data_IF_675610877921
#
_entry.id   IF_675610877921
#
_cell.length_a   1.000
_cell.length_b   1.000
_cell.length_c   1.000
_cell.angle_alpha   90.00
_cell.angle_beta   90.00
_cell.angle_gamma   90.00
#
_symmetry.space_group_name_H-M   'P 1'
#
loop_
_entity.id
_entity.type
_entity.pdbx_description
1 polymer ?
#
# COMPACT_ATOMS: atom_id res chain seq x y z
N UNK A 1 -24.38 -7.01 -8.69
CA UNK A 1 -23.13 -6.29 -8.70
C UNK A 1 -23.99 -5.19 -9.78
N UNK A 2 -24.83 -4.14 -9.48
CA UNK A 2 -25.48 -2.98 -10.21
C UNK A 2 -24.62 -2.10 -10.53
N UNK A 3 -25.39 -1.45 -11.88
CA UNK A 3 -24.20 -0.36 -12.95
C UNK A 3 -24.16 0.73 -12.72
N UNK A 4 -24.64 0.83 -11.29
CA UNK A 4 -24.48 2.23 -10.65
C UNK A 4 -23.21 2.28 -10.02
N UNK A 5 -22.50 1.35 -9.24
CA UNK A 5 -21.85 0.78 -8.63
C UNK A 5 -19.94 0.82 -9.65
N UNK A 6 -20.17 0.62 -10.62
CA UNK A 6 -19.49 0.90 -11.79
C UNK A 6 -18.89 2.21 -12.04
N UNK A 7 -20.02 2.76 -12.19
CA UNK A 7 -19.88 4.32 -12.56
C UNK A 7 -19.11 5.61 -11.10
N UNK A 8 -19.77 4.75 -10.02
CA UNK A 8 -19.32 5.62 -8.90
C UNK A 8 -17.58 5.26 -8.46
N UNK A 9 -17.03 4.36 -9.30
CA UNK A 9 -15.85 3.75 -9.07
C UNK A 9 -15.15 4.57 -10.01
N UNK A 10 -15.18 4.59 -11.47
CA UNK A 10 -14.79 5.52 -13.06
C UNK A 10 -14.81 6.93 -12.48
N UNK A 11 -16.05 7.38 -11.39
CA UNK A 11 -16.24 8.69 -11.18
C UNK A 11 -14.63 9.49 -10.19
N UNK A 12 -14.48 8.78 -9.46
CA UNK A 12 -12.98 8.99 -8.64
C UNK A 12 -11.84 9.00 -9.13
N UNK A 13 -11.67 8.39 -10.01
CA UNK A 13 -10.71 7.98 -11.09
C UNK A 13 -9.92 9.12 -11.58
N UNK A 14 -11.63 9.57 -12.38
CA UNK A 14 -11.47 11.22 -13.23
C UNK A 14 -11.06 12.17 -12.69
N UNK A 15 -11.43 12.26 -10.71
CA UNK A 15 -11.57 13.49 -10.18
C UNK A 15 -9.55 13.99 -10.27
N UNK A 16 -8.68 13.04 -10.17
CA UNK A 16 -7.22 13.35 -10.90
C UNK A 16 -7.02 13.84 -11.87
N UNK A 17 -7.75 13.50 -12.79
CA UNK A 17 -7.12 13.96 -14.09
C UNK A 17 -7.73 15.34 -14.49
N UNK A 18 -7.10 16.55 -14.67
CA UNK A 18 -7.71 17.65 -14.56
C UNK A 18 -7.56 17.74 -16.29
N UNK A 19 -9.04 17.77 -17.05
CA UNK A 19 -9.37 17.96 -18.40
C UNK A 19 -10.43 18.61 -18.37
N UNK A 20 -10.68 19.66 -18.54
CA UNK A 20 -11.88 20.55 -18.37
C UNK A 20 -12.94 20.22 -19.70
N UNK A 21 -14.08 19.23 -19.44
CA UNK A 21 -14.88 18.74 -20.86
C UNK A 21 -15.99 19.76 -20.76
N UNK A 22 -15.63 20.56 -21.91
CA UNK A 22 -16.75 20.69 -22.51
C UNK A 22 -17.91 19.71 -23.10
N UNK A 23 -19.28 19.96 -22.72
CA UNK A 23 -19.72 19.93 -22.93
C UNK A 23 -20.23 19.01 -24.78
N UNK A 24 -20.19 18.21 -25.22
CA UNK A 24 -20.61 17.64 -26.61
C UNK A 24 -20.01 16.31 -26.95
N UNK A 25 -19.81 14.76 -26.48
CA UNK A 25 -19.33 13.80 -27.25
C UNK A 25 -19.87 12.49 -26.64
N UNK A 26 -20.40 11.72 -27.96
CA UNK A 26 -20.88 10.66 -27.84
C UNK A 26 -20.75 9.42 -27.27
N UNK A 27 -21.17 8.34 -27.21
CA UNK A 27 -21.13 7.14 -26.16
C UNK A 27 -19.81 6.50 -26.78
N UNK A 28 -19.44 6.45 -27.76
CA UNK A 28 -18.26 5.98 -28.55
C UNK A 28 -16.86 5.70 -27.64
N UNK A 29 -17.19 7.30 -27.01
CA UNK A 29 -15.71 8.27 -26.49
C UNK A 29 -15.59 7.59 -24.87
N UNK A 30 -16.81 7.61 -24.27
CA UNK A 30 -16.73 7.00 -22.84
C UNK A 30 -16.57 5.69 -22.95
N UNK A 31 -16.93 4.61 -23.83
CA UNK A 31 -16.61 3.44 -23.64
C UNK A 31 -15.00 3.25 -23.95
N UNK A 32 -14.37 4.25 -24.82
CA UNK A 32 -12.81 4.00 -25.27
C UNK A 32 -11.87 4.20 -23.83
N UNK A 33 -12.49 5.22 -23.44
CA UNK A 33 -11.82 5.79 -22.03
C UNK A 33 -11.96 5.04 -20.97
N UNK A 34 -12.86 4.17 -20.75
CA UNK A 34 -12.99 3.67 -19.68
C UNK A 34 -12.27 1.86 -19.87
N UNK A 35 -12.50 1.91 -21.07
CA UNK A 35 -11.71 0.16 -21.54
C UNK A 35 -10.30 0.40 -21.24
N UNK A 36 -9.57 1.56 -21.91
CA UNK A 36 -8.15 1.96 -21.64
C UNK A 36 -7.63 2.28 -20.40
N UNK A 37 -8.53 2.98 -19.76
CA UNK A 37 -8.19 2.84 -17.89
C UNK A 37 -8.46 1.49 -17.70
N UNK A 38 -9.10 0.23 -18.05
CA UNK A 38 -9.27 -0.67 -17.43
C UNK A 38 -8.10 -1.38 -17.46
N UNK A 39 -7.75 -1.45 -18.98
CA UNK A 39 -6.02 -1.94 -19.45
C UNK A 39 -5.18 -1.38 -18.96
N UNK A 40 -4.80 -0.43 -18.23
CA UNK A 40 -3.73 0.62 -17.18
C UNK A 40 -3.93 0.13 -15.77
N UNK A 41 -5.08 0.03 -15.02
CA UNK A 41 -5.02 -0.70 -13.82
C UNK A 41 -4.79 -1.90 -14.04
N UNK A 42 -5.19 -2.88 -14.81
CA UNK A 42 -4.78 -4.52 -14.73
C UNK A 42 -3.65 -4.56 -15.13
N UNK A 43 -2.93 -3.92 -16.21
CA UNK A 43 -1.15 -3.68 -16.21
C UNK A 43 -0.45 -3.70 -14.83
N UNK A 44 -1.22 -2.37 -14.12
CA UNK A 44 -0.20 -2.21 -12.97
C UNK A 44 -0.33 -3.36 -11.30
N UNK A 45 -1.79 -3.91 -11.81
CA UNK A 45 -1.97 -4.91 -10.78
C UNK A 45 -1.66 -6.27 -11.22
N UNK A 46 -1.17 -6.88 -12.17
CA UNK A 46 -0.35 -7.55 -12.64
C UNK A 46 1.11 -7.28 -12.43
N UNK A 47 1.77 -6.07 -12.80
CA UNK A 47 2.89 -5.86 -12.19
C UNK A 47 3.71 -5.64 -10.96
N UNK A 48 2.29 -5.41 -10.33
CA UNK A 48 2.27 -5.55 -8.98
C UNK A 48 2.41 -6.71 -7.91
N UNK A 49 2.17 -7.88 -8.51
CA UNK A 49 2.32 -9.23 -8.51
C UNK A 49 3.75 -10.46 -8.34
N UNK A 50 4.33 -8.92 -9.19
CA UNK A 50 5.81 -9.21 -9.18
C UNK A 50 6.72 -9.42 -7.87
N UNK A 51 6.02 -8.19 -6.71
CA UNK A 51 6.59 -8.18 -5.16
C UNK A 51 5.76 -9.10 -4.73
N UNK A 52 4.99 -10.11 -5.14
CA UNK A 52 4.13 -10.75 -3.83
C UNK A 52 5.39 -11.99 -3.18
N UNK A 53 5.06 -12.70 -2.07
CA UNK A 53 5.58 -13.83 -1.36
C UNK A 53 5.66 -14.56 -2.17
N UNK A 54 4.81 -15.24 -2.97
CA UNK A 54 4.86 -16.30 -3.89
C UNK A 54 5.66 -16.44 -4.88
N UNK A 55 5.75 -15.14 -5.35
CA UNK A 55 6.66 -15.10 -6.94
C UNK A 55 8.18 -15.21 -6.37
N UNK A 56 8.25 -15.06 -4.98
CA UNK A 56 9.90 -14.76 -4.45
C UNK A 56 10.10 -16.00 -4.21
N UNK A 57 9.21 -16.95 -3.33
CA UNK A 57 9.28 -18.19 -3.00
C UNK A 57 9.83 -19.22 -4.63
N UNK A 58 8.70 -19.00 -5.16
CA UNK A 58 8.63 -20.04 -6.13
C UNK A 58 10.43 -19.67 -6.69
N UNK A 59 11.30 -18.53 -6.85
CA UNK A 59 12.08 -18.66 -7.79
C UNK A 59 13.92 -19.05 -6.50
N UNK A 60 12.91 -18.80 -5.51
CA UNK A 60 14.12 -19.09 -4.20
C UNK A 60 14.03 -20.66 -3.87
N UNK A 61 13.07 -21.20 -3.73
CA UNK A 61 13.31 -22.73 -3.56
C UNK A 61 12.78 -23.59 -4.69
N UNK A 62 12.13 -23.30 -6.18
CA UNK A 62 12.23 -24.04 -6.76
C UNK A 62 12.46 -23.66 -8.54
N UNK A 63 13.59 -22.30 -8.21
CA UNK A 63 14.22 -21.99 -9.51
C UNK A 63 13.22 -21.53 -10.36
N UNK A 64 11.98 -21.67 -10.33
CA UNK A 64 10.80 -20.97 -11.33
C UNK A 64 10.62 -19.55 -10.91
N UNK A 65 11.07 -19.39 -12.64
CA UNK A 65 10.74 -17.74 -13.32
C UNK A 65 9.84 -17.43 -13.87
N UNK A 66 8.91 -18.69 -14.33
CA UNK A 66 7.61 -18.46 -14.97
C UNK A 66 6.50 -17.68 -14.71
N UNK A 67 6.11 -16.72 -13.44
CA UNK A 67 5.70 -15.59 -13.20
C UNK A 67 6.65 -14.51 -13.99
N UNK A 68 7.92 -14.34 -13.39
CA UNK A 68 8.64 -13.06 -14.25
C UNK A 68 8.85 -13.43 -15.52
N UNK A 69 8.51 -14.32 -16.47
CA UNK A 69 8.56 -14.68 -17.87
C UNK A 69 7.37 -14.14 -18.83
N UNK A 70 6.13 -14.64 -17.29
CA UNK A 70 4.76 -14.56 -17.63
C UNK A 70 4.60 -12.61 -18.12
N UNK A 71 4.90 -12.11 -17.15
CA UNK A 71 4.99 -10.34 -17.00
C UNK A 71 5.99 -9.53 -18.24
N UNK A 72 7.24 -10.11 -18.21
CA UNK A 72 7.68 -9.86 -19.18
C UNK A 72 7.40 -9.75 -20.19
N UNK A 73 6.69 -10.90 -21.05
CA UNK A 73 6.47 -11.18 -22.03
C UNK A 73 4.81 -10.83 -22.29
N UNK A 74 4.12 -10.37 -21.49
CA UNK A 74 3.16 -9.76 -21.64
C UNK A 74 2.84 -8.14 -21.41
N UNK A 75 3.75 -7.38 -21.28
CA UNK A 75 4.37 -6.42 -20.90
C UNK A 75 5.77 -6.05 -22.03
N UNK A 76 5.61 -6.46 -22.83
CA UNK A 76 7.34 -6.45 -23.71
C UNK A 76 7.66 -4.90 -24.28
N UNK A 77 6.59 -4.25 -24.29
CA UNK A 77 6.76 -2.72 -24.09
C UNK A 77 7.14 -1.75 -23.20
N UNK A 78 8.03 -2.97 -21.99
CA UNK A 78 8.99 -2.55 -20.91
C UNK A 78 10.32 -2.68 -21.28
N UNK A 79 10.82 -3.10 -22.35
CA UNK A 79 12.10 -3.62 -22.59
C UNK A 79 12.94 -4.06 -21.74
N UNK A 80 12.39 -5.10 -21.16
CA UNK A 80 13.24 -5.52 -19.68
C UNK A 80 13.90 -6.10 -20.37
N UNK A 81 15.72 -6.57 -20.34
CA UNK A 81 16.87 -7.57 -20.54
C UNK A 81 17.00 -8.56 -19.61
N UNK A 82 16.52 -7.92 -18.22
CA UNK A 82 16.59 -8.66 -16.92
C UNK A 82 15.66 -8.78 -16.55
N UNK A 83 15.47 -9.61 -14.91
CA UNK A 83 14.51 -9.66 -13.99
C UNK A 83 15.17 -8.44 -13.43
N UNK A 84 15.81 -7.99 -12.90
CA UNK A 84 16.15 -7.09 -12.32
C UNK A 84 15.45 -5.54 -12.91
N UNK A 85 15.68 -5.58 -14.12
CA UNK A 85 14.95 -4.02 -14.80
C UNK A 85 13.48 -4.24 -15.13
N UNK A 86 12.69 -5.56 -15.10
CA UNK A 86 11.44 -5.66 -14.79
C UNK A 86 10.92 -5.45 -13.75
N UNK A 87 11.88 -5.63 -12.24
CA UNK A 87 11.54 -4.99 -10.81
C UNK A 87 11.27 -3.48 -11.11
N UNK A 88 12.67 -3.39 -11.38
CA UNK A 88 12.83 -1.83 -11.21
C UNK A 88 11.66 -0.86 -12.08
N UNK A 89 11.82 -1.10 -13.27
CA UNK A 89 10.52 -0.77 -13.86
C UNK A 89 9.23 -0.62 -13.66
N UNK A 90 8.81 -1.88 -13.18
CA UNK A 90 7.67 -2.37 -12.48
C UNK A 90 7.22 -1.71 -11.12
N UNK A 91 8.26 -1.40 -10.45
CA UNK A 91 8.27 -0.43 -9.04
C UNK A 91 8.04 0.84 -8.90
N UNK A 92 8.81 1.45 -10.14
CA UNK A 92 9.18 2.89 -10.81
C UNK A 92 7.16 2.99 -11.25
N UNK A 93 6.56 2.16 -12.22
CA UNK A 93 4.78 2.31 -12.06
C UNK A 93 4.16 2.53 -11.13
N UNK A 94 3.90 1.44 -10.50
CA UNK A 94 3.14 1.10 -9.55
C UNK A 94 3.73 1.64 -8.41
N UNK A 95 4.56 2.66 -7.88
CA UNK A 95 5.19 3.82 -6.43
C UNK A 95 4.31 4.60 -7.29
N UNK A 96 4.11 4.81 -8.92
CA UNK A 96 3.70 6.23 -9.14
C UNK A 96 2.12 5.86 -9.22
N UNK A 97 1.32 5.10 -9.72
CA UNK A 97 0.29 5.32 -10.50
C UNK A 97 -0.67 4.20 -9.41
N UNK A 98 -0.10 3.18 -8.72
CA UNK A 98 -0.49 2.00 -8.34
C UNK A 98 -0.08 1.74 -6.77
N UNK A 99 -0.41 2.58 -5.63
CA UNK A 99 -0.30 2.86 -4.32
C UNK A 99 -0.63 1.16 -3.43
N UNK A 100 -0.05 0.13 -3.82
CA UNK A 100 -0.46 -0.75 -3.36
C UNK A 100 0.09 -0.93 -1.77
N UNK A 101 -0.46 -2.39 -1.21
CA UNK A 101 0.22 -2.58 -0.07
C UNK A 101 1.93 -2.20 0.00
N UNK A 102 2.73 -3.11 -1.09
CA UNK A 102 3.86 -3.63 -1.26
C UNK A 102 4.59 -1.97 -0.79
N UNK A 103 4.12 -0.99 -2.10
CA UNK A 103 4.66 0.24 -2.16
C UNK A 103 4.78 1.23 -0.49
N UNK A 104 3.41 0.87 -0.02
CA UNK A 104 3.39 1.43 1.45
C UNK A 104 4.63 1.09 2.43
N UNK A 105 4.15 -0.43 2.39
CA UNK A 105 5.42 -1.69 3.23
C UNK A 105 7.00 -0.74 3.13
N UNK A 106 7.48 -0.51 1.36
CA UNK A 106 8.85 0.16 1.38
C UNK A 106 9.20 1.59 1.38
N UNK A 107 8.13 2.48 1.35
CA UNK A 107 8.29 3.72 1.79
C UNK A 107 8.40 3.87 3.44
N UNK A 108 7.54 2.59 4.00
CA UNK A 108 7.21 3.30 5.81
C UNK A 108 8.60 2.37 6.06
N UNK A 109 9.24 1.30 5.57
CA UNK A 109 10.57 1.18 6.01
C UNK A 109 11.62 1.92 5.68
N UNK A 110 11.55 2.65 4.67
CA UNK A 110 12.66 3.88 4.34
C UNK A 110 12.40 5.01 5.08
N UNK A 111 11.09 5.27 5.68
CA UNK A 111 11.34 6.29 6.77
C UNK A 111 11.91 5.61 7.77
N UNK A 112 11.17 4.75 8.57
CA UNK A 112 11.85 3.88 9.39
C UNK A 112 13.42 3.99 9.88
N UNK A 113 13.71 3.77 8.86
CA UNK A 113 15.32 3.24 8.61
C UNK A 113 15.97 4.70 8.75
N UNK A 114 15.71 5.64 8.22
CA UNK A 114 15.82 6.87 8.11
C UNK A 114 15.76 7.58 9.83
N UNK A 115 14.87 7.20 10.23
CA UNK A 115 14.43 8.17 11.74
C UNK A 115 15.22 7.33 12.48
N UNK A 116 15.46 5.81 12.60
CA UNK A 116 15.82 5.31 13.30
C UNK A 116 17.39 4.19 13.15
N UNK A 117 17.87 4.14 11.89
CA UNK A 117 19.03 3.64 11.65
C UNK A 117 18.47 2.36 11.15
N UNK A 118 19.85 1.17 10.65
CA UNK A 118 19.00 0.27 10.43
C UNK A 118 19.95 -1.04 10.89
N UNK A 119 20.90 -0.58 11.71
CA UNK A 119 21.58 -1.01 12.81
C UNK A 119 20.86 -1.41 14.11
N UNK A 120 20.35 -1.03 14.29
CA UNK A 120 19.32 -0.63 15.83
C UNK A 120 18.20 -1.02 15.73
N UNK A 121 17.61 -1.40 14.80
CA UNK A 121 16.18 -2.15 14.05
C UNK A 121 16.09 -3.19 13.70
N UNK A 122 15.28 -3.72 14.18
CA UNK A 122 14.83 -5.10 13.57
C UNK A 122 13.27 -4.89 12.72
N UNK A 123 13.21 -5.17 11.54
CA UNK A 123 11.89 -5.77 11.15
C UNK A 123 11.27 -6.70 10.61
N UNK A 124 9.93 -7.18 10.76
CA UNK A 124 9.22 -8.51 10.12
C UNK A 124 8.46 -8.11 9.30
N UNK A 125 7.72 -8.39 8.56
CA UNK A 125 6.22 -7.85 8.01
C UNK A 125 5.86 -9.30 7.89
N UNK A 126 4.24 -9.04 7.85
CA UNK A 126 3.21 -10.64 7.73
C UNK A 126 3.53 -11.16 9.20
N UNK A 127 3.76 -10.19 10.33
CA UNK A 127 4.48 -10.79 11.50
C UNK A 127 2.76 -11.26 12.52
N UNK A 128 2.71 -12.91 12.92
CA UNK A 128 1.58 -12.84 13.79
C UNK A 128 1.27 -12.75 14.94
N UNK A 129 0.33 -12.19 15.57
CA UNK A 129 0.08 -11.39 16.70
C UNK A 129 -1.78 -12.05 17.37
N UNK A 130 -1.35 -12.91 18.08
CA UNK A 130 -2.94 -13.77 18.57
C UNK A 130 -3.28 -14.38 17.21
N UNK A 131 -4.77 -13.67 17.13
CA UNK A 131 -5.71 -14.14 15.62
C UNK A 131 -5.39 -13.18 14.25
N UNK A 132 -4.34 -12.26 14.59
CA UNK A 132 -4.26 -10.65 13.90
C UNK A 132 -2.72 -11.38 13.03
N UNK A 133 -2.55 -10.71 11.31
CA UNK A 133 -0.96 -10.53 11.41
C UNK A 133 -1.16 -8.98 11.04
N UNK A 134 0.19 -8.51 11.43
CA UNK A 134 0.11 -7.37 11.42
C UNK A 134 1.62 -6.93 10.29
N UNK A 135 0.69 -5.95 9.29
CA UNK A 135 1.57 -6.27 7.79
C UNK A 135 3.14 -5.64 8.18
N UNK A 136 3.51 -4.91 9.30
CA UNK A 136 4.67 -4.75 9.65
C UNK A 136 5.01 -4.94 11.30
N UNK A 137 6.15 -5.13 11.78
CA UNK A 137 6.46 -4.92 13.40
C UNK A 137 8.18 -4.16 13.33
N UNK A 138 8.46 -3.58 14.05
CA UNK A 138 9.69 -3.05 14.18
C UNK A 138 9.78 -3.20 15.85
N UNK A 139 11.26 -3.72 16.22
CA UNK A 139 12.17 -3.67 17.16
C UNK A 139 12.99 -2.76 17.51
N UNK A 140 13.25 -1.95 18.52
CA UNK A 140 14.73 -0.68 18.04
C UNK A 140 14.48 -0.15 19.73
N UNK A 141 14.19 -1.00 20.59
CA UNK A 141 14.44 -0.78 22.03
C UNK A 141 12.47 -0.53 22.23
N UNK A 142 11.76 -0.47 21.67
CA UNK A 142 10.76 -0.35 21.91
C UNK A 142 9.78 -1.16 20.84
N UNK A 143 8.61 -2.08 21.02
CA UNK A 143 8.09 -2.77 20.17
C UNK A 143 7.01 -2.25 19.61
N UNK A 144 7.06 -1.96 17.99
CA UNK A 144 5.75 -1.26 17.44
C UNK A 144 4.94 -1.95 16.18
N UNK A 145 4.29 -2.00 15.89
CA UNK A 145 3.43 -2.56 14.86
C UNK A 145 2.81 -1.34 14.47
N UNK A 146 2.62 -1.82 12.90
CA UNK A 146 2.35 -1.05 12.07
C UNK A 146 0.99 -1.36 11.05
N UNK A 147 -0.40 -1.58 11.30
CA UNK A 147 -1.42 -2.22 10.10
C UNK A 147 -1.19 -0.63 8.50
N UNK A 148 -1.33 -1.29 7.65
CA UNK A 148 -1.31 -0.59 6.35
C UNK A 148 -2.74 -0.88 5.55
N UNK A 149 -3.42 0.30 5.45
CA UNK A 149 -4.77 0.75 4.74
C UNK A 149 -4.77 1.12 3.36
N UNK A 150 -4.58 0.73 2.50
CA UNK A 150 -4.34 1.63 1.11
C UNK A 150 -6.05 2.15 0.60
N UNK A 151 -6.29 2.48 -0.24
CA UNK A 151 -7.24 3.51 -1.09
C UNK A 151 -8.04 2.12 -1.52
N UNK A 152 -7.65 1.09 -1.53
CA UNK A 152 -8.78 -0.56 -1.82
C UNK A 152 -9.24 -0.87 -0.66
N UNK A 153 -8.83 -0.69 0.88
CA UNK A 153 -9.10 -1.71 1.92
C UNK A 153 -9.93 -1.23 2.82
N UNK A 154 -10.91 -1.46 3.59
CA UNK A 154 -11.68 -1.19 4.35
C UNK A 154 -11.67 -1.15 6.06
N UNK A 155 -12.39 -0.78 6.25
CA UNK A 155 -11.73 -0.47 8.06
C UNK A 155 -12.25 -1.38 9.06
N UNK A 156 -13.16 -2.26 8.38
CA UNK A 156 -14.21 -3.59 8.63
C UNK A 156 -13.35 -4.65 9.81
N UNK A 157 -11.64 -4.73 9.17
CA UNK A 157 -11.25 -5.48 10.95
C UNK A 157 -10.32 -5.28 11.75
N UNK A 158 -9.99 -3.70 11.50
CA UNK A 158 -9.19 -2.72 12.07
C UNK A 158 -9.24 -2.72 13.63
N UNK A 159 -10.84 -2.55 14.01
CA UNK A 159 -10.86 -2.38 15.72
C UNK A 159 -10.09 -3.80 16.20
N UNK A 160 -10.45 -5.04 15.47
CA UNK A 160 -10.10 -6.10 16.05
C UNK A 160 -8.39 -6.31 16.20
N UNK A 161 -7.67 -5.87 15.31
CA UNK A 161 -6.14 -6.08 14.55
C UNK A 161 -5.53 -5.17 15.65
N UNK A 162 -6.16 -3.83 16.06
CA UNK A 162 -5.49 -2.69 16.62
C UNK A 162 -5.67 -3.67 18.39
N UNK A 163 -7.05 -4.37 18.92
CA UNK A 163 -7.15 -5.08 20.19
C UNK A 163 -6.31 -5.85 19.93
N UNK A 164 -5.53 -6.61 19.02
CA UNK A 164 -4.90 -8.20 19.05
C UNK A 164 -3.33 -7.10 19.34
N UNK A 165 -2.68 -6.40 18.52
CA UNK A 165 -1.96 -5.45 18.89
C UNK A 165 -0.87 -4.84 19.72
N UNK A 166 -1.95 -4.29 20.62
CA UNK A 166 -1.99 -3.57 21.75
C UNK A 166 -1.99 -4.36 22.98
N UNK A 167 -2.07 -5.81 22.53
CA UNK A 167 -1.45 -6.85 23.90
C UNK A 167 -0.36 -7.25 23.86
N UNK A 168 0.89 -6.79 22.63
CA UNK A 168 1.91 -7.81 22.89
C UNK A 168 2.51 -5.91 22.36
N UNK A 169 2.60 -5.39 21.51
CA UNK A 169 3.14 -4.34 21.25
C UNK A 169 2.88 -2.94 22.32
N UNK A 170 4.21 -2.51 22.06
CA UNK A 170 4.65 -0.92 23.06
C UNK A 170 3.87 0.31 22.37
N UNK A 171 3.61 0.05 20.88
CA UNK A 171 3.35 1.19 20.53
C UNK A 171 2.87 0.70 18.88
N UNK A 172 1.20 1.03 18.75
CA UNK A 172 0.92 0.66 17.63
C UNK A 172 0.17 1.77 17.05
N UNK A 173 0.29 1.37 15.23
CA UNK A 173 0.84 2.84 14.23
C UNK A 173 -0.37 2.26 13.03
N UNK A 174 -1.73 3.14 12.69
CA UNK A 174 -2.21 2.92 11.45
C UNK A 174 -1.67 3.82 10.66
N UNK A 175 -1.14 3.39 9.34
CA UNK A 175 -0.52 4.06 8.03
C UNK A 175 -1.93 4.10 6.72
N UNK A 176 -2.36 4.97 6.22
CA UNK A 176 -3.44 5.17 5.86
C UNK A 176 -3.28 6.54 4.68
N UNK A 177 -3.59 6.60 3.34
CA UNK A 177 -4.01 7.79 2.98
C UNK A 177 -3.95 8.91 3.09
N UNK A 178 -3.86 9.68 2.86
CA UNK A 178 -4.25 11.36 3.54
C UNK A 178 -5.48 11.76 3.25
N UNK A 179 -5.69 11.28 1.90
CA UNK A 179 -6.84 11.57 1.80
C UNK A 179 -8.32 10.84 2.28
N UNK A 180 -7.97 9.81 2.95
CA UNK A 180 -8.44 8.89 3.42
C UNK A 180 -8.98 9.21 5.03
N UNK A 181 -7.44 9.99 5.51
CA UNK A 181 -7.65 10.36 7.29
C UNK A 181 -8.88 10.45 8.14
N UNK A 182 -9.58 10.87 7.62
CA UNK A 182 -10.78 11.49 8.70
C UNK A 182 -11.15 10.36 8.26
N UNK A 183 -11.74 9.19 7.79
CA UNK A 183 -12.29 8.12 7.86
C UNK A 183 -11.67 7.51 9.10
N UNK A 184 -10.27 7.00 8.87
CA UNK A 184 -10.24 6.43 10.15
C UNK A 184 -9.64 7.34 10.85
N UNK A 185 -9.54 8.36 11.25
CA UNK A 185 -9.31 8.80 12.55
C UNK A 185 -10.15 9.10 13.63
N UNK A 186 -11.42 8.95 13.14
CA UNK A 186 -12.62 8.58 14.27
C UNK A 186 -12.46 7.08 15.08
N UNK A 187 -12.17 6.27 13.91
CA UNK A 187 -12.39 4.73 14.17
C UNK A 187 -11.57 4.03 15.47
N UNK A 188 -9.91 4.23 15.02
CA UNK A 188 -8.92 3.86 16.19
C UNK A 188 -9.07 5.08 17.53
N UNK A 189 -8.95 4.54 18.17
CA UNK A 189 -8.64 5.16 19.85
C UNK A 189 -7.39 6.01 19.44
N UNK A 190 -7.50 7.35 20.59
CA UNK A 190 -6.58 8.14 20.72
C UNK A 190 -4.99 7.56 20.56
N UNK A 191 -4.78 6.16 21.35
CA UNK A 191 -3.79 5.58 21.94
C UNK A 191 -3.05 4.72 20.41
N UNK A 192 -3.59 4.67 19.43
CA UNK A 192 -3.04 4.38 18.33
C UNK A 192 -2.72 5.47 17.47
N UNK A 193 -1.26 5.51 16.78
CA UNK A 193 -0.68 6.60 15.97
C UNK A 193 -0.98 5.96 14.73
N UNK A 194 -0.84 7.92 14.15
CA UNK A 194 -2.01 7.40 12.59
C UNK A 194 -0.64 8.28 11.46
N UNK A 195 -0.36 7.08 10.46
CA UNK A 195 0.74 7.96 9.58
C UNK A 195 0.24 8.42 8.65
N UNK A 196 0.09 9.43 7.90
CA UNK A 196 -0.45 9.51 6.70
C UNK A 196 0.37 9.20 5.44
N UNK A 197 0.15 8.58 4.31
CA UNK A 197 0.80 8.61 2.92
C UNK A 197 0.30 9.79 1.80
N UNK A 198 1.20 10.60 1.65
CA UNK A 198 0.89 11.37 0.16
C UNK A 198 1.74 11.57 -0.60
N UNK A 199 1.37 12.61 -1.67
CA UNK A 199 2.43 12.89 -2.84
C UNK A 199 2.60 13.73 -3.03
N UNK A 200 3.68 14.21 -3.18
CA UNK A 200 4.44 15.64 -3.30
C UNK A 200 5.32 15.38 -4.79
N UNK A 201 5.32 16.13 -5.57
CA UNK A 201 5.78 16.14 -7.10
C UNK A 201 6.37 14.76 -7.42
N UNK A 202 5.45 13.83 -7.40
CA UNK A 202 5.86 12.33 -7.52
C UNK A 202 6.90 11.94 -7.09
N UNK A 203 6.70 12.19 -5.59
CA UNK A 203 7.30 12.09 -4.47
C UNK A 203 6.65 11.34 -3.42
N UNK A 204 6.62 10.02 -2.92
CA UNK A 204 6.03 9.86 -1.72
C UNK A 204 6.43 10.33 0.09
N UNK A 205 5.46 10.93 0.46
CA UNK A 205 5.76 11.97 1.68
C UNK A 205 4.94 10.87 2.71
N UNK A 206 5.28 10.06 3.61
CA UNK A 206 5.09 9.73 5.17
C UNK A 206 5.18 10.91 6.04
N UNK A 207 3.75 11.02 6.69
CA UNK A 207 3.82 12.34 7.69
C UNK A 207 3.49 11.63 8.57
N UNK A 208 3.64 11.59 10.28
CA UNK A 208 2.74 11.10 11.53
C UNK A 208 1.91 12.43 11.86
N UNK A 209 0.41 12.09 11.54
CA UNK A 209 -0.64 13.42 12.32
C UNK A 209 -0.78 12.91 13.33
N UNK A 210 -0.15 11.72 14.15
CA UNK A 210 -0.85 11.18 15.20
C UNK A 210 0.00 10.71 15.93
N UNK A 211 0.62 10.79 17.03
CA UNK A 211 1.54 10.20 17.78
C UNK A 211 1.02 9.57 18.93
N UNK A 212 1.71 7.69 19.34
CA UNK A 212 1.59 7.82 20.33
C UNK A 212 1.65 7.63 21.23
N UNK A 213 0.42 8.47 22.23
CA UNK A 213 0.71 8.44 23.86
C UNK A 213 1.79 7.05 24.52
N UNK A 214 2.47 7.15 24.77
CA UNK A 214 2.92 6.06 26.19
C UNK A 214 2.14 6.21 27.10
N UNK A 215 0.98 5.19 27.34
CA UNK A 215 0.85 4.75 28.57
C UNK A 215 1.52 4.09 29.17
N UNK A 216 2.23 5.24 30.15
CA UNK A 216 3.20 4.56 30.83
C UNK A 216 2.43 3.83 31.63
N UNK A 217 3.53 2.22 31.65
CA UNK A 217 2.81 0.88 32.44
C UNK A 217 3.25 1.64 33.61
N UNK A 218 2.92 2.53 34.39
CA UNK A 218 2.74 2.78 35.80
C UNK A 218 1.96 2.23 36.68
N UNK A 219 2.30 1.06 37.08
CA UNK A 219 1.73 0.29 38.08
C UNK A 219 1.72 -1.34 37.71
N UNK A 220 3.06 -1.94 37.60
CA UNK A 220 2.55 -2.71 39.07
C UNK A 220 3.52 -2.82 39.79
#
# INVERSE_FOLDING_TARGET
MHMEDVLSMGFCILQNIFVPLQYSFKLGVLYMVTTSVNKEWVKLKDLSSAFSRSAFVDVLNYNDYSHFNWLASKYDTLKCTTYFELLKKSYSLISKYYRCEYVYKNELIKLLLKKYGARDSVYFSEFRVGNSIADMVMFNGESKAFEIKTEYDTPRRLDKQMEDYKRFFDKCYLVVPEDRLEEYYNIVEPTTGIITMSRDNGRIILKEVRSVYQLSLIHI
#
